data_IF_594551067812
#
_entry.id   IF_594551067812
#
_cell.length_a   1.000
_cell.length_b   1.000
_cell.length_c   1.000
_cell.angle_alpha   90.00
_cell.angle_beta   90.00
_cell.angle_gamma   90.00
#
_symmetry.space_group_name_H-M   'P 1'
#
loop_
_entity.id
_entity.type
_entity.pdbx_description
1 polymer ?
#
# COMPACT_ATOMS: atom_id res chain seq x y z
N UNK A 1 2.38 39.31 9.12
CA UNK A 1 3.42 38.87 8.76
C UNK A 1 4.24 37.18 9.58
N UNK A 2 3.66 37.10 11.12
CA UNK A 2 4.21 36.22 11.73
C UNK A 2 3.44 35.14 11.51
N UNK A 3 1.84 34.93 10.98
CA UNK A 3 1.38 33.82 10.97
C UNK A 3 1.46 33.26 8.86
N UNK A 4 2.00 33.95 8.81
CA UNK A 4 2.34 33.17 7.36
C UNK A 4 3.76 32.33 7.17
N UNK A 5 4.96 32.77 7.93
CA UNK A 5 5.64 32.00 7.89
C UNK A 5 5.84 30.57 8.60
N UNK A 6 4.66 30.15 9.72
CA UNK A 6 4.15 29.89 11.09
C UNK A 6 3.87 28.30 9.40
N UNK A 7 2.85 28.66 8.38
CA UNK A 7 2.38 27.92 7.61
C UNK A 7 2.74 27.21 6.49
N UNK A 8 4.21 28.63 6.07
CA UNK A 8 5.19 27.77 5.43
C UNK A 8 6.09 27.27 6.20
N UNK A 9 6.27 27.13 7.23
CA UNK A 9 7.27 26.35 8.01
C UNK A 9 6.80 25.37 8.66
N UNK A 10 5.17 25.01 8.30
CA UNK A 10 4.51 23.59 8.39
C UNK A 10 4.55 23.11 7.31
N UNK A 11 4.52 23.75 6.06
CA UNK A 11 3.97 23.01 4.63
C UNK A 11 5.48 22.97 3.97
N UNK A 12 6.37 23.50 4.39
CA UNK A 12 7.96 22.67 4.20
C UNK A 12 8.26 21.47 4.55
N UNK A 13 7.78 21.81 6.74
CA UNK A 13 7.90 20.05 7.20
C UNK A 13 6.83 18.90 6.83
N UNK A 14 6.16 19.59 6.43
CA UNK A 14 4.70 18.37 5.93
C UNK A 14 5.19 17.55 4.59
N UNK A 15 6.17 18.62 3.53
CA UNK A 15 6.62 18.35 2.52
C UNK A 15 7.86 17.34 2.97
N UNK A 16 8.61 17.86 3.99
CA UNK A 16 9.75 16.91 4.09
C UNK A 16 9.31 15.13 4.62
N UNK A 17 8.24 15.38 5.69
CA UNK A 17 7.94 14.07 6.21
C UNK A 17 7.35 13.14 5.09
N UNK A 18 6.67 13.87 4.18
CA UNK A 18 5.91 12.98 3.17
C UNK A 18 6.65 12.57 1.77
N UNK A 19 7.78 13.23 1.99
CA UNK A 19 8.63 12.61 0.67
C UNK A 19 9.61 11.36 2.02
N UNK A 20 9.58 11.25 3.02
CA UNK A 20 10.01 10.26 3.73
C UNK A 20 9.45 9.35 3.86
N UNK A 21 8.25 9.54 4.67
CA UNK A 21 7.18 8.50 4.73
C UNK A 21 6.77 7.88 3.12
N UNK A 22 6.76 8.80 1.87
CA UNK A 22 6.52 7.77 0.86
C UNK A 22 7.54 6.86 0.18
N UNK A 23 8.65 7.36 0.46
CA UNK A 23 10.23 7.16 0.24
C UNK A 23 10.11 5.89 1.18
N UNK A 24 9.74 5.41 2.31
CA UNK A 24 9.92 4.06 3.12
C UNK A 24 8.27 3.26 2.51
N UNK A 25 7.80 3.55 2.01
CA UNK A 25 6.65 2.68 1.96
C UNK A 25 7.02 2.08 0.68
N UNK A 26 6.71 0.45 1.21
CA UNK A 26 6.69 -0.77 0.01
C UNK A 26 5.86 -1.24 -0.04
N UNK A 27 5.28 -1.47 -1.16
CA UNK A 27 4.18 -2.18 -1.98
C UNK A 27 4.38 -3.59 -1.59
N UNK A 28 5.40 -4.00 -2.06
CA UNK A 28 5.98 -5.52 -1.71
C UNK A 28 6.23 -6.13 -0.17
N UNK A 29 6.50 -5.01 0.63
CA UNK A 29 6.37 -5.34 1.95
C UNK A 29 5.19 -5.40 2.38
N UNK A 30 4.27 -4.46 2.00
CA UNK A 30 2.89 -5.07 1.98
C UNK A 30 2.50 -6.27 1.67
N UNK A 31 2.85 -7.17 0.61
CA UNK A 31 2.84 -8.38 0.22
C UNK A 31 3.73 -9.41 1.37
N UNK A 32 4.47 -9.18 1.58
CA UNK A 32 5.46 -9.81 2.12
C UNK A 32 4.65 -10.37 3.65
N UNK A 33 3.97 -9.30 3.85
CA UNK A 33 3.32 -9.56 5.47
C UNK A 33 4.41 -8.77 6.65
N UNK A 34 4.83 -7.84 5.59
CA UNK A 34 5.36 -6.35 6.95
C UNK A 34 4.64 -5.63 6.97
N UNK A 35 3.08 -5.81 7.27
CA UNK A 35 1.85 -5.07 7.37
C UNK A 35 1.50 -3.73 8.56
N UNK A 36 2.43 -4.21 9.28
CA UNK A 36 2.72 -2.97 11.17
C UNK A 36 3.80 -2.11 10.06
N UNK A 37 4.67 -1.96 9.79
CA UNK A 37 5.43 -0.82 9.32
C UNK A 37 4.91 -0.53 8.31
N UNK A 38 4.53 -1.01 6.90
CA UNK A 38 4.09 -0.18 5.91
C UNK A 38 2.94 0.52 6.23
N UNK A 39 2.11 -0.16 7.44
CA UNK A 39 0.58 0.76 7.86
C UNK A 39 0.80 1.88 8.52
N UNK A 40 2.07 1.75 9.26
CA UNK A 40 2.34 3.29 9.78
C UNK A 40 2.82 4.08 9.45
N UNK A 41 3.95 3.96 7.92
CA UNK A 41 4.19 4.83 6.51
C UNK A 41 3.06 5.17 5.68
N UNK A 42 2.06 4.57 6.01
CA UNK A 42 0.58 4.55 5.23
C UNK A 42 0.07 5.80 5.65
N UNK A 43 -0.24 5.44 7.11
CA UNK A 43 -0.81 6.17 8.09
C UNK A 43 0.09 7.64 7.83
N UNK A 44 1.21 7.58 8.29
CA UNK A 44 1.89 8.33 8.35
C UNK A 44 1.70 9.88 6.59
N UNK A 45 1.81 8.95 5.50
CA UNK A 45 1.55 9.61 4.30
C UNK A 45 0.27 10.56 4.14
N UNK A 46 -0.87 9.59 4.43
CA UNK A 46 -2.07 10.42 4.79
C UNK A 46 -2.11 11.15 6.19
N UNK A 47 -1.82 10.92 7.30
CA UNK A 47 -1.61 12.62 7.96
C UNK A 47 -0.87 13.74 6.93
N UNK A 48 0.34 13.64 6.23
CA UNK A 48 1.13 14.31 5.82
C UNK A 48 0.67 15.01 4.65
N UNK A 49 -0.31 14.09 4.20
CA UNK A 49 -1.04 15.21 2.83
C UNK A 49 -2.18 15.36 3.30
N UNK A 50 -2.43 14.92 4.30
CA UNK A 50 -3.68 15.88 5.09
C UNK A 50 -3.25 17.50 5.12
N UNK A 51 -1.93 17.51 5.66
CA UNK A 51 -1.39 18.67 6.64
C UNK A 51 -1.31 19.44 5.46
N UNK A 52 -0.79 18.84 4.46
CA UNK A 52 -0.27 19.59 3.08
C UNK A 52 -1.33 20.22 2.43
N UNK A 53 -2.62 19.51 2.36
CA UNK A 53 -3.45 20.22 1.24
C UNK A 53 -4.28 21.20 2.61
N UNK A 54 -3.97 21.02 3.64
CA UNK A 54 -4.86 21.58 4.55
C UNK A 54 -3.49 23.28 4.79
N UNK A 55 -2.62 23.30 4.93
CA UNK A 55 -1.43 24.64 4.65
C UNK A 55 -1.67 25.26 3.20
N UNK A 56 -2.04 24.56 2.27
CA UNK A 56 -2.11 24.73 0.71
C UNK A 56 -3.40 25.78 0.65
N UNK A 57 -4.76 25.56 0.92
CA UNK A 57 -5.88 25.52 1.21
C UNK A 57 -5.46 27.29 2.26
N UNK A 58 -5.33 27.58 3.70
CA UNK A 58 -4.84 28.53 4.36
C UNK A 58 -3.58 29.34 3.31
N UNK A 59 -2.57 28.74 2.99
CA UNK A 59 -1.74 29.72 2.06
C UNK A 59 -2.66 30.64 1.01
N UNK A 60 -3.47 30.17 0.38
CA UNK A 60 -4.50 30.20 -1.17
C UNK A 60 -5.33 31.45 -0.32
N UNK A 61 -5.97 31.14 1.05
CA UNK A 61 -6.75 32.18 1.44
C UNK A 61 -5.90 33.46 1.71
N UNK A 62 -4.67 33.35 2.20
CA UNK A 62 -3.92 34.79 2.23
C UNK A 62 -3.94 35.40 1.71
N UNK A 63 -4.28 34.81 0.01
CA UNK A 63 -3.68 35.63 -1.21
C UNK A 63 -1.67 35.98 -0.96
N UNK A 64 -1.11 35.43 -1.30
CA UNK A 64 0.48 35.88 -1.29
C UNK A 64 0.90 35.91 -2.34
N UNK A 65 1.90 36.60 -2.67
CA UNK A 65 2.18 36.73 -3.99
C UNK A 65 3.36 35.57 -4.38
N UNK A 66 4.12 34.91 -3.20
CA UNK A 66 5.07 33.95 -3.40
C UNK A 66 5.10 32.76 -3.26
N UNK A 67 3.64 31.98 -3.63
CA UNK A 67 2.67 31.22 -3.39
C UNK A 67 3.80 29.98 -4.27
N UNK A 68 4.11 30.72 -5.93
CA UNK A 68 4.85 29.55 -6.63
C UNK A 68 6.46 29.44 -6.20
N UNK A 69 7.13 30.00 -6.05
CA UNK A 69 8.44 30.07 -5.04
C UNK A 69 8.50 28.97 -4.27
N UNK A 70 7.36 29.22 -3.40
CA UNK A 70 7.54 28.01 -2.28
C UNK A 70 7.23 26.44 -2.16
N UNK A 71 6.06 26.98 -3.68
CA UNK A 71 6.28 25.09 -4.05
C UNK A 71 7.18 24.32 -4.96
N UNK A 72 8.05 25.49 -5.77
CA UNK A 72 9.40 24.90 -6.30
C UNK A 72 10.21 24.98 -5.48
N UNK A 73 10.27 25.42 -4.02
CA UNK A 73 11.10 24.90 -3.28
C UNK A 73 10.48 23.70 -2.30
N UNK A 74 9.32 23.54 -2.08
CA UNK A 74 8.51 22.35 -1.43
C UNK A 74 8.63 21.35 -2.41
N UNK A 75 9.01 21.35 -3.56
CA UNK A 75 9.28 20.30 -4.40
C UNK A 75 10.73 19.84 -4.72
N UNK A 76 11.71 20.87 -4.75
CA UNK A 76 13.00 20.58 -4.77
C UNK A 76 13.34 19.60 -3.29
N UNK A 77 12.98 19.73 -2.01
CA UNK A 77 12.94 19.49 -1.10
C UNK A 77 12.37 17.93 -0.69
N UNK A 78 11.11 18.05 -1.63
CA UNK A 78 10.63 16.03 -1.76
C UNK A 78 11.40 15.43 -2.25
N UNK A 79 12.09 16.42 -3.67
CA UNK A 79 12.77 14.96 -4.66
C UNK A 79 13.97 14.98 -3.55
N UNK A 80 15.00 16.14 -3.01
CA UNK A 80 16.05 15.56 -2.17
C UNK A 80 15.79 14.22 -0.86
N UNK A 81 14.61 14.99 -0.33
CA UNK A 81 14.20 13.51 0.84
C UNK A 81 13.73 12.32 0.30
N UNK A 82 12.97 12.28 -0.85
CA UNK A 82 12.49 10.87 -1.59
C UNK A 82 13.33 10.64 -2.17
N UNK A 83 14.63 10.77 -2.83
CA UNK A 83 15.84 10.58 -3.47
C UNK A 83 16.50 9.42 -2.35
N UNK A 84 16.53 10.79 -0.84
CA UNK A 84 17.68 9.44 0.11
C UNK A 84 16.81 8.41 0.71
N UNK A 85 15.70 8.59 0.75
CA UNK A 85 14.98 7.02 1.53
C UNK A 85 14.79 5.90 0.28
N UNK A 86 14.06 6.37 -1.16
CA UNK A 86 13.87 5.36 -2.39
C UNK A 86 15.04 5.07 -2.38
N UNK A 87 15.96 5.30 -2.54
CA UNK A 87 17.15 4.84 -3.66
C UNK A 87 17.17 4.90 -5.06
N UNK A 88 16.08 5.09 -5.24
CA UNK A 88 16.20 5.36 -6.90
C UNK A 88 15.87 6.86 -7.36
N UNK A 89 16.77 7.57 -8.24
CA UNK A 89 16.76 8.87 -8.97
C UNK A 89 15.79 9.01 -9.99
N UNK A 90 15.52 7.94 -10.75
CA UNK A 90 14.31 7.98 -11.76
C UNK A 90 12.97 8.35 -11.10
N UNK A 91 12.32 6.82 -9.71
CA UNK A 91 11.28 7.34 -9.29
C UNK A 91 11.14 8.60 -8.74
N UNK A 92 12.61 9.23 -8.04
CA UNK A 92 12.18 10.91 -7.19
C UNK A 92 11.76 11.82 -7.84
N UNK A 93 12.59 11.66 -9.44
CA UNK A 93 12.36 13.00 -10.14
C UNK A 93 10.81 12.72 -10.67
N UNK A 94 10.21 11.15 -11.17
CA UNK A 94 9.25 11.16 -11.35
C UNK A 94 8.15 12.06 -10.34
N UNK A 95 8.43 11.10 -8.98
CA UNK A 95 7.50 11.42 -7.96
C UNK A 95 7.64 13.14 -7.95
N UNK A 96 8.51 13.75 -8.04
CA UNK A 96 9.12 15.33 -8.29
C UNK A 96 8.40 15.65 -9.43
N UNK A 97 7.59 15.71 -10.40
CA UNK A 97 6.68 15.92 -11.63
C UNK A 97 5.43 16.08 -10.70
N UNK A 98 4.94 14.63 -10.65
CA UNK A 98 3.71 14.69 -10.07
C UNK A 98 3.60 14.69 -8.60
N UNK A 99 4.60 15.06 -7.64
CA UNK A 99 4.29 16.44 -7.02
C UNK A 99 3.74 17.81 -6.76
N UNK A 100 4.75 18.82 -8.07
CA UNK A 100 4.48 19.50 -8.44
C UNK A 100 2.78 19.85 -9.08
N UNK A 101 2.48 18.70 -9.88
CA UNK A 101 1.45 18.40 -10.29
C UNK A 101 0.02 18.13 -8.96
N UNK A 102 0.83 17.83 -7.85
CA UNK A 102 -0.45 17.69 -6.71
C UNK A 102 -0.87 18.76 -6.06
N UNK A 103 0.60 19.40 -5.91
CA UNK A 103 0.43 20.90 -5.99
C UNK A 103 -0.53 22.27 -6.35
N UNK A 104 -0.44 22.25 -7.47
CA UNK A 104 -0.93 22.33 -8.82
C UNK A 104 -2.25 22.42 -8.81
N UNK A 105 -2.93 20.90 -8.71
CA UNK A 105 -4.18 21.09 -8.70
C UNK A 105 -5.08 21.10 -7.43
N UNK A 106 -4.46 21.35 -6.62
CA UNK A 106 -4.76 21.12 -4.78
C UNK A 106 -4.88 22.97 -4.70
N UNK A 107 -4.42 23.51 -5.48
CA UNK A 107 -4.18 25.66 -5.58
C UNK A 107 -4.94 25.54 -6.18
N UNK A 108 -5.41 25.26 -7.63
CA UNK A 108 -6.36 25.03 -8.46
C UNK A 108 -7.56 24.91 -8.00
N UNK A 109 -8.02 23.52 -7.43
CA UNK A 109 -9.05 23.34 -6.80
C UNK A 109 -9.46 24.14 -5.44
N UNK A 110 -8.68 24.93 -4.61
CA UNK A 110 -8.96 25.89 -3.46
C UNK A 110 -9.05 26.96 -3.86
N UNK A 111 -8.44 27.40 -4.99
CA UNK A 111 -8.79 28.66 -5.37
C UNK A 111 -10.25 28.39 -5.84
N UNK A 112 -10.79 28.32 -6.37
CA UNK A 112 -12.02 27.57 -7.44
C UNK A 112 -13.25 27.56 -6.67
N UNK A 113 -13.31 27.40 -5.48
CA UNK A 113 -14.06 26.87 -4.51
C UNK A 113 -13.77 27.72 -3.32
N UNK A 114 -13.09 28.69 -3.05
CA UNK A 114 -12.89 29.86 -2.43
C UNK A 114 -13.40 30.79 -3.16
N UNK A 115 -13.51 31.24 -4.25
CA UNK A 115 -14.63 32.13 -5.12
C UNK A 115 -15.56 32.15 -5.20
N UNK A 116 -16.37 30.92 -4.89
CA UNK A 116 -18.07 30.82 -4.73
C UNK A 116 -18.38 30.73 -3.66
N UNK A 117 -17.86 30.68 -2.74
CA UNK A 117 -18.96 30.47 -0.99
C UNK A 117 -18.79 32.07 -0.28
N UNK A 118 -20.70 31.44 -0.33
CA UNK A 118 -20.90 32.98 0.40
C UNK A 118 -21.13 32.57 2.12
N UNK A 119 -20.53 31.00 2.36
CA UNK A 119 -20.75 30.66 3.79
C UNK A 119 -19.40 29.65 3.71
N UNK A 120 -18.08 29.94 4.17
CA UNK A 120 -17.82 29.17 4.71
C UNK A 120 -17.51 27.60 5.34
N UNK A 121 -17.65 26.71 4.85
CA UNK A 121 -18.34 25.20 5.65
C UNK A 121 -17.08 24.15 5.04
N UNK A 122 -16.15 24.28 6.72
CA UNK A 122 -15.00 23.56 6.59
C UNK A 122 -15.14 22.52 5.69
N UNK A 123 -16.09 21.48 5.99
CA UNK A 123 -16.25 20.34 5.84
C UNK A 123 -16.61 19.76 3.94
N UNK A 124 -17.56 21.22 3.47
CA UNK A 124 -17.31 21.00 2.40
C UNK A 124 -16.55 21.63 1.43
N UNK A 125 -15.58 22.50 1.79
CA UNK A 125 -14.53 22.73 1.00
C UNK A 125 -13.41 22.13 1.11
N UNK A 126 -12.97 21.03 1.99
CA UNK A 126 -11.84 20.32 2.06
C UNK A 126 -11.89 19.09 1.69
N UNK A 127 -13.22 18.68 2.07
CA UNK A 127 -13.19 17.39 1.61
C UNK A 127 -13.29 16.42 0.27
N UNK A 128 -13.97 17.60 -1.14
CA UNK A 128 -13.77 17.52 -2.22
C UNK A 128 -12.09 17.56 -3.03
N UNK A 129 -11.55 18.69 -2.40
CA UNK A 129 -10.26 19.01 -2.33
C UNK A 129 -9.06 17.57 -2.04
N UNK A 130 -9.64 16.83 -0.68
CA UNK A 130 -8.95 16.26 -0.48
C UNK A 130 -9.15 14.53 -1.08
N UNK A 131 -10.21 14.37 -1.09
CA UNK A 131 -10.59 13.29 -1.94
C UNK A 131 -9.66 13.10 -3.43
N UNK A 132 -10.11 14.26 -3.92
CA UNK A 132 -8.69 14.53 -5.79
C UNK A 132 -7.06 14.35 -5.20
N UNK A 133 -6.78 15.12 -3.89
CA UNK A 133 -5.42 14.70 -3.39
C UNK A 133 -5.31 13.33 -2.98
N UNK A 134 -5.58 12.64 -2.31
CA UNK A 134 -5.02 11.52 -2.04
C UNK A 134 -5.02 10.47 -3.39
N UNK A 135 -6.72 10.42 -4.02
CA UNK A 135 -6.26 9.97 -5.10
C UNK A 135 -4.73 9.98 -6.17
N UNK A 136 -4.70 11.43 -6.40
CA UNK A 136 -3.35 11.54 -7.07
C UNK A 136 -2.21 10.95 -5.99
N UNK A 137 -2.52 11.15 -4.83
CA UNK A 137 -1.43 10.36 -4.11
C UNK A 137 -0.98 8.64 -3.83
N UNK A 138 -2.42 8.08 -4.12
CA UNK A 138 -2.66 6.91 -4.44
C UNK A 138 -1.91 6.43 -6.22
N UNK A 139 -2.53 7.51 -7.09
CA UNK A 139 -1.51 7.27 -8.25
C UNK A 139 -0.02 7.82 -8.21
N UNK A 140 0.87 8.63 -7.35
CA UNK A 140 1.95 8.50 -6.98
C UNK A 140 2.46 7.23 -6.80
N UNK A 141 1.70 6.71 -5.90
CA UNK A 141 2.41 5.62 -5.35
C UNK A 141 1.93 4.38 -5.93
N UNK A 142 1.43 4.72 -6.78
CA UNK A 142 1.11 3.39 -8.25
C UNK A 142 2.46 3.77 -9.12
N UNK A 143 3.19 4.86 -9.84
CA UNK A 143 4.12 5.28 -10.46
C UNK A 143 5.57 4.94 -9.57
N UNK A 144 5.79 4.99 -8.45
CA UNK A 144 6.84 4.84 -7.40
C UNK A 144 6.76 3.05 -7.73
N UNK A 145 5.84 1.93 -7.53
CA UNK A 145 5.86 0.91 -7.15
C UNK A 145 5.91 0.15 -9.06
N UNK A 146 5.75 0.85 -9.79
CA UNK A 146 6.04 0.61 -11.55
C UNK A 146 7.79 0.86 -11.64
N UNK A 147 8.46 1.84 -11.26
CA UNK A 147 10.36 1.73 -10.77
C UNK A 147 10.02 0.41 -10.16
N UNK A 148 9.99 0.32 -8.63
CA UNK A 148 10.07 -0.49 -8.23
C UNK A 148 10.02 -2.04 -8.44
N UNK A 149 9.38 -2.35 -9.24
CA UNK A 149 8.56 -3.49 -10.09
C UNK A 149 9.96 -3.93 -10.99
N UNK A 150 10.01 -2.80 -11.87
CA UNK A 150 10.83 -2.94 -12.83
C UNK A 150 12.34 -3.28 -12.34
N UNK A 151 12.76 -2.66 -11.38
CA UNK A 151 13.87 -3.02 -10.46
C UNK A 151 14.31 -4.46 -9.81
N UNK A 152 12.84 -4.90 -9.44
CA UNK A 152 13.09 -6.52 -8.99
C UNK A 152 12.66 -7.35 -9.82
N UNK A 153 12.09 -6.99 -10.75
CA UNK A 153 12.31 -7.73 -12.17
C UNK A 153 13.99 -8.19 -12.46
N UNK A 154 14.29 -6.68 -13.08
CA UNK A 154 15.50 -6.86 -13.17
C UNK A 154 16.56 -8.10 -12.97
N UNK A 155 16.43 -8.33 -11.22
CA UNK A 155 17.16 -8.75 -10.56
C UNK A 155 16.29 -10.27 -10.06
N UNK A 156 14.96 -10.58 -10.65
CA UNK A 156 14.33 -12.21 -10.56
C UNK A 156 14.31 -12.13 -8.94
N UNK A 157 13.54 -10.38 -8.32
CA UNK A 157 13.00 -10.76 -6.80
C UNK A 157 11.71 -10.28 -6.74
N UNK A 158 11.14 -10.13 -8.23
CA UNK A 158 9.42 -9.61 -8.26
C UNK A 158 9.00 -10.06 -6.91
N UNK A 159 8.74 -11.52 -7.25
CA UNK A 159 8.50 -12.53 -6.31
C UNK A 159 9.07 -12.48 -5.52
N UNK A 160 8.70 -12.85 -4.11
CA UNK A 160 9.82 -12.80 -3.19
C UNK A 160 9.39 -14.23 -2.81
N UNK A 161 10.32 -15.50 -1.57
CA UNK A 161 9.90 -16.61 -0.87
C UNK A 161 8.71 -16.00 -0.04
N UNK A 162 9.66 -14.73 0.59
CA UNK A 162 7.81 -14.29 2.01
C UNK A 162 6.49 -14.15 1.41
N UNK A 163 6.22 -13.80 0.39
CA UNK A 163 5.02 -13.37 -0.51
C UNK A 163 4.71 -14.69 -0.91
N UNK A 164 5.42 -16.11 -1.49
CA UNK A 164 5.21 -16.93 -1.61
C UNK A 164 4.96 -17.64 -0.27
N UNK A 165 4.91 -17.82 1.02
CA UNK A 165 4.78 -18.04 1.73
C UNK A 165 3.57 -17.84 2.70
N UNK A 166 3.47 -15.84 2.52
CA UNK A 166 2.05 -15.46 2.78
C UNK A 166 0.93 -15.84 2.26
N UNK A 167 1.12 -15.78 0.82
CA UNK A 167 -0.32 -16.24 -0.06
C UNK A 167 -0.18 -18.09 -0.15
N UNK A 168 1.25 -18.66 0.46
CA UNK A 168 -0.01 -20.19 0.93
C UNK A 168 -0.35 -20.23 2.05
N UNK A 169 -0.30 -19.48 3.02
CA UNK A 169 -0.95 -19.86 4.33
C UNK A 169 -2.47 -20.17 4.62
N UNK A 170 -3.41 -19.66 3.48
CA UNK A 170 -4.76 -20.25 3.24
C UNK A 170 -4.72 -21.26 2.87
N UNK A 171 -3.98 -22.00 1.75
CA UNK A 171 -3.49 -22.64 1.29
C UNK A 171 -3.22 -23.84 1.71
N UNK A 172 -2.26 -23.80 2.96
CA UNK A 172 -2.01 -24.66 3.76
C UNK A 172 -2.97 -25.52 4.79
N UNK A 173 -3.97 -24.39 5.23
CA UNK A 173 -4.96 -24.57 6.12
C UNK A 173 -5.70 -25.76 5.66
N UNK A 174 -6.50 -24.76 3.99
CA UNK A 174 -7.07 -25.95 3.77
C UNK A 174 -6.31 -27.21 2.82
N UNK A 175 -5.54 -27.26 2.70
CA UNK A 175 -4.57 -28.36 2.13
C UNK A 175 -4.45 -29.12 3.50
N UNK A 176 -4.17 -29.39 4.57
CA UNK A 176 -4.01 -29.60 5.77
C UNK A 176 -5.55 -30.30 5.95
N UNK A 177 -6.72 -29.39 6.15
CA UNK A 177 -8.07 -30.57 6.25
C UNK A 177 -8.38 -31.52 5.04
N UNK A 178 -7.65 -31.47 3.58
CA UNK A 178 -8.32 -32.20 3.09
C UNK A 178 -7.48 -33.49 2.98
N UNK A 179 -5.84 -33.32 3.68
CA UNK A 179 -4.90 -34.45 3.68
C UNK A 179 -5.64 -35.35 5.09
N UNK A 180 -5.89 -34.30 6.22
CA UNK A 180 -6.52 -34.88 6.88
C UNK A 180 -7.75 -35.96 7.26
N UNK A 181 -8.60 -35.01 6.30
CA UNK A 181 -9.85 -35.84 5.94
C UNK A 181 -9.46 -36.92 4.85
N UNK A 182 -8.64 -37.25 3.82
CA UNK A 182 -8.45 -37.96 3.09
C UNK A 182 -7.59 -39.51 4.43
N UNK A 183 -6.90 -39.26 4.90
CA UNK A 183 -6.02 -39.81 5.88
C UNK A 183 -6.94 -40.75 6.91
N UNK A 184 -7.92 -39.73 7.19
CA UNK A 184 -9.43 -40.43 8.40
C UNK A 184 -10.31 -41.55 7.31
N UNK A 185 -10.17 -41.19 6.26
CA UNK A 185 -11.28 -41.68 5.02
C UNK A 185 -9.91 -43.23 4.52
N UNK A 186 -9.20 -43.15 4.69
CA UNK A 186 -7.86 -44.65 4.19
C UNK A 186 -7.75 -45.18 5.45
N UNK A 187 -7.86 -44.30 6.66
CA UNK A 187 -7.37 -45.05 8.04
C UNK A 187 -8.25 -45.73 9.13
N UNK A 188 -9.13 -45.06 8.29
CA UNK A 188 -10.62 -45.32 9.17
C UNK A 188 -10.22 -44.90 11.14
N UNK A 189 -11.08 -45.55 11.60
CA UNK A 189 -10.77 -45.53 13.16
C UNK A 189 -9.23 -46.21 13.99
N UNK A 190 -9.13 -46.79 12.74
CA UNK A 190 -7.57 -47.62 13.34
C UNK A 190 -6.35 -46.35 13.36
N UNK A 191 -6.54 -45.31 12.98
CA UNK A 191 -5.90 -44.10 12.82
C UNK A 191 -5.91 -43.68 14.84
N UNK A 192 -6.48 -44.01 15.31
CA UNK A 192 -6.90 -43.61 16.43
C UNK A 192 -6.24 -44.41 17.75
N UNK A 193 -6.08 -46.12 17.09
CA UNK A 193 -5.57 -47.06 18.35
C UNK A 193 -4.29 -47.73 17.68
N UNK A 194 -3.49 -46.76 17.00
CA UNK A 194 -1.98 -47.33 16.32
C UNK A 194 -0.80 -45.94 17.45
N UNK A 195 -0.71 -46.87 18.48
CA UNK A 195 0.61 -46.24 19.20
C UNK A 195 2.31 -46.17 18.38
N UNK A 196 2.15 -47.04 17.04
CA UNK A 196 3.43 -46.86 16.60
C UNK A 196 3.26 -45.40 15.54
N UNK A 197 3.73 -44.40 16.24
CA UNK A 197 4.37 -43.41 16.10
C UNK A 197 5.72 -43.50 14.15
N UNK A 198 6.47 -44.61 13.81
CA UNK A 198 7.13 -44.92 12.68
C UNK A 198 5.83 -45.50 11.74
N UNK A 199 4.83 -46.11 11.86
CA UNK A 199 3.96 -46.55 10.66
C UNK A 199 2.88 -45.36 10.09
N UNK A 200 2.38 -44.93 11.49
CA UNK A 200 2.09 -43.52 10.83
C UNK A 200 2.55 -42.60 10.42
N UNK A 201 3.87 -41.95 10.23
CA UNK A 201 4.61 -41.52 9.66
C UNK A 201 5.20 -41.63 8.49
N UNK A 202 5.10 -43.06 8.32
CA UNK A 202 5.60 -43.95 7.03
C UNK A 202 3.92 -43.63 6.17
N UNK A 203 2.76 -43.87 6.80
CA UNK A 203 1.66 -43.93 5.70
C UNK A 203 1.29 -42.50 5.88
N UNK A 204 1.49 -41.32 6.27
CA UNK A 204 1.15 -40.13 5.99
C UNK A 204 2.58 -39.65 4.74
N UNK A 205 3.57 -40.18 4.97
CA UNK A 205 4.33 -39.75 3.96
C UNK A 205 4.24 -40.54 2.93
N UNK A 206 3.30 -41.64 2.64
CA UNK A 206 2.87 -42.80 1.73
C UNK A 206 2.02 -41.41 0.81
N UNK A 207 1.02 -41.22 2.00
CA UNK A 207 -0.09 -40.70 1.25
C UNK A 207 0.07 -39.20 0.80
N UNK A 208 1.01 -38.10 1.45
CA UNK A 208 1.79 -37.16 0.91
C UNK A 208 2.36 -37.12 -0.01
N UNK A 209 2.86 -37.86 -0.61
CA UNK A 209 3.81 -38.47 -1.51
C UNK A 209 3.32 -38.98 -2.88
N UNK A 210 1.94 -39.57 -2.55
CA UNK A 210 1.02 -40.20 -3.53
C UNK A 210 0.30 -38.54 -3.74
N UNK A 211 -0.59 -37.78 -3.50
CA UNK A 211 -1.16 -36.61 -3.29
C UNK A 211 -0.39 -35.71 -3.74
N UNK A 212 1.11 -35.34 -3.63
CA UNK A 212 1.84 -34.66 -4.14
C UNK A 212 1.86 -35.15 -5.42
N UNK A 213 2.52 -36.47 -5.97
CA UNK A 213 2.65 -36.41 -7.12
C UNK A 213 1.50 -36.90 -7.98
N UNK A 214 -0.08 -36.88 -7.88
CA UNK A 214 -0.80 -36.78 -7.97
C UNK A 214 -1.43 -35.77 -8.91
N UNK A 215 -1.32 -34.73 -7.77
CA UNK A 215 -1.36 -33.20 -7.55
C UNK A 215 -0.79 -32.30 -8.41
N UNK A 216 0.35 -32.75 -8.54
CA UNK A 216 1.77 -32.06 -9.13
C UNK A 216 1.96 -33.07 -10.12
N UNK A 217 1.71 -33.91 -10.31
CA UNK A 217 2.47 -34.95 -11.50
C UNK A 217 1.79 -34.22 -12.91
N UNK A 218 0.77 -33.08 -12.87
CA UNK A 218 0.36 -32.68 -14.63
C UNK A 218 1.12 -31.26 -13.99
N UNK A 219 1.45 -30.53 -13.05
CA UNK A 219 1.58 -28.92 -12.52
C UNK A 219 2.94 -28.64 -12.05
N UNK A 220 3.70 -29.80 -11.74
CA UNK A 220 5.27 -29.70 -11.13
C UNK A 220 6.04 -28.90 -12.63
N UNK A 221 5.82 -29.55 -13.61
CA UNK A 221 6.14 -29.52 -14.66
C UNK A 221 5.56 -27.94 -15.14
N UNK A 222 4.66 -27.45 -14.43
CA UNK A 222 3.82 -26.02 -14.60
C UNK A 222 4.71 -25.45 -13.86
N UNK A 223 4.98 -25.57 -12.57
CA UNK A 223 5.24 -24.89 -11.91
C UNK A 223 6.95 -24.80 -11.05
N UNK A 224 7.79 -26.02 -12.42
CA UNK A 224 9.12 -25.82 -12.08
C UNK A 224 10.15 -26.21 -10.77
N UNK A 225 9.02 -27.12 -10.47
CA UNK A 225 8.90 -27.79 -8.91
C UNK A 225 9.60 -29.22 -9.26
N UNK A 226 10.78 -29.87 -8.65
CA UNK A 226 11.15 -30.85 -8.88
C UNK A 226 10.09 -31.91 -7.94
N UNK A 227 9.73 -32.74 -8.63
CA UNK A 227 8.54 -33.55 -7.95
C UNK A 227 9.24 -34.33 -6.66
N UNK A 228 10.87 -35.05 -7.09
CA UNK A 228 11.53 -35.74 -6.52
C UNK A 228 12.50 -34.73 -5.36
N UNK A 229 12.12 -33.50 -5.26
CA UNK A 229 13.02 -32.79 -4.22
C UNK A 229 11.72 -32.10 -2.99
N UNK A 230 10.39 -32.46 -3.08
CA UNK A 230 9.46 -32.18 -1.88
C UNK A 230 10.34 -32.47 -0.61
N UNK A 231 10.30 -32.21 0.13
CA UNK A 231 11.24 -32.60 1.67
C UNK A 231 9.75 -33.36 2.52
N UNK A 232 8.65 -34.12 1.83
CA UNK A 232 7.73 -34.53 2.55
C UNK A 232 8.49 -34.89 4.18
N UNK A 233 9.20 -35.64 4.79
CA UNK A 233 9.75 -35.93 5.62
C UNK A 233 9.89 -34.77 7.09
N UNK A 234 9.75 -33.54 6.40
CA UNK A 234 9.39 -32.30 7.19
C UNK A 234 8.16 -32.24 7.96
N UNK A 235 7.10 -32.91 7.63
CA UNK A 235 6.00 -32.33 7.73
C UNK A 235 5.58 -32.59 9.10
N UNK A 236 5.30 -32.11 9.91
CA UNK A 236 4.88 -32.37 11.65
C UNK A 236 3.59 -33.04 11.06
N UNK A 237 3.93 -34.15 12.14
CA UNK A 237 2.43 -35.53 12.56
C UNK A 237 2.16 -35.10 14.18
N UNK A 238 1.59 -34.27 14.61
CA UNK A 238 0.91 -34.38 15.61
C UNK A 238 0.04 -35.30 16.31
N UNK A 239 0.31 -35.95 17.97
CA UNK A 239 -0.44 -36.93 18.40
C UNK A 239 -1.76 -37.31 18.07
N UNK A 240 -2.72 -36.42 17.76
CA UNK A 240 -4.14 -36.38 17.75
C UNK A 240 -4.34 -36.80 16.11
N UNK A 241 -3.42 -36.54 15.37
CA UNK A 241 -3.50 -36.98 14.12
C UNK A 241 -3.15 -35.96 12.76
N UNK A 242 -3.23 -34.74 13.52
CA UNK A 242 -3.43 -33.69 12.98
C UNK A 242 -1.86 -33.61 11.75
N UNK A 243 -1.69 -33.03 10.57
CA UNK A 243 -0.49 -32.51 9.88
C UNK A 243 -0.57 -31.50 9.38
N UNK A 244 0.69 -30.94 9.57
CA UNK A 244 1.22 -29.70 9.28
C UNK A 244 2.35 -29.67 8.01
N UNK A 245 2.05 -29.38 7.00
CA UNK A 245 2.62 -29.29 5.56
C UNK A 245 3.26 -27.63 5.58
N UNK A 246 3.01 -26.48 6.49
CA UNK A 246 3.74 -25.36 6.51
C UNK A 246 4.97 -25.27 6.44
N UNK A 247 6.00 -26.68 7.12
CA UNK A 247 7.00 -26.63 7.23
C UNK A 247 8.07 -27.04 5.21
N UNK A 248 6.81 -27.92 4.98
CA UNK A 248 7.17 -28.33 3.82
C UNK A 248 7.56 -27.12 2.37
N UNK A 249 6.04 -26.25 2.90
CA UNK A 249 6.03 -25.28 1.43
C UNK A 249 7.27 -23.90 1.98
N UNK A 250 7.17 -23.64 3.25
CA UNK A 250 8.03 -22.74 3.67
C UNK A 250 9.59 -23.26 2.92
N UNK A 251 10.05 -24.36 2.80
CA UNK A 251 11.12 -25.00 2.33
C UNK A 251 10.89 -24.60 0.84
N UNK A 252 10.15 -24.90 0.02
CA UNK A 252 9.99 -24.96 -1.55
C UNK A 252 10.02 -23.34 -1.95
N UNK A 253 9.52 -22.60 -0.74
CA UNK A 253 9.17 -21.07 -1.24
C UNK A 253 10.45 -20.60 -1.91
N UNK A 254 11.33 -20.49 -1.56
CA UNK A 254 12.54 -20.35 -2.29
C UNK A 254 12.58 -20.55 -3.96
N UNK A 255 12.58 -22.19 -4.27
CA UNK A 255 12.41 -22.67 -5.37
C UNK A 255 10.81 -22.54 -6.77
N UNK A 256 9.94 -22.20 -5.79
CA UNK A 256 8.83 -21.90 -6.38
C UNK A 256 8.68 -19.93 -6.62
N UNK A 257 9.59 -19.63 -5.87
CA UNK A 257 9.85 -17.54 -5.86
C UNK A 257 11.07 -17.41 -7.53
N UNK A 258 12.01 -18.44 -7.30
CA UNK A 258 12.91 -18.85 -8.68
C UNK A 258 11.92 -18.89 -9.81
N UNK A 259 11.41 -19.95 -9.88
CA UNK A 259 10.93 -20.58 -10.96
C UNK A 259 9.39 -19.81 -11.26
N UNK A 260 8.82 -18.91 -10.21
CA UNK A 260 7.57 -17.88 -10.61
C UNK A 260 8.61 -16.88 -11.34
N UNK A 261 9.71 -16.40 -10.93
CA UNK A 261 10.29 -15.38 -11.73
C UNK A 261 10.65 -15.25 -12.72
N UNK A 262 11.55 -16.61 -12.81
CA UNK A 262 11.75 -16.70 -14.50
C UNK A 262 10.31 -17.02 -15.78
N UNK A 263 9.23 -17.50 -15.57
CA UNK A 263 7.92 -17.83 -15.72
C UNK A 263 7.50 -16.12 -15.90
N UNK A 264 8.10 -14.91 -15.39
CA UNK A 264 7.45 -13.58 -15.46
C UNK A 264 8.51 -12.79 -16.04
N UNK A 265 10.04 -13.61 -16.92
CA UNK A 265 10.64 -12.86 -17.60
C UNK A 265 10.27 -12.18 -18.92
N UNK A 266 9.62 -13.38 -19.60
CA UNK A 266 8.61 -12.94 -21.14
C UNK A 266 7.82 -11.50 -20.73
N UNK A 267 7.32 -11.39 -19.75
CA UNK A 267 6.24 -10.50 -19.38
C UNK A 267 6.80 -9.21 -18.77
N UNK A 268 8.38 -8.95 -19.09
CA UNK A 268 8.97 -7.93 -17.91
C UNK A 268 8.56 -6.44 -18.59
N UNK A 269 7.93 -6.46 -19.74
CA UNK A 269 7.71 -5.19 -20.09
C UNK A 269 6.09 -4.53 -19.68
N UNK A 270 5.08 -5.88 -19.37
CA UNK A 270 3.69 -5.58 -18.82
C UNK A 270 3.96 -5.65 -17.64
N UNK A 271 4.51 -6.31 -16.74
CA UNK A 271 4.08 -6.69 -15.42
C UNK A 271 4.36 -5.53 -14.68
N UNK A 272 5.49 -4.90 -14.78
CA UNK A 272 5.38 -3.65 -14.04
C UNK A 272 4.56 -2.53 -13.90
N UNK A 273 3.28 -2.73 -15.04
CA UNK A 273 1.92 -1.82 -15.13
C UNK A 273 0.67 -2.68 -14.27
N UNK A 274 1.02 -4.17 -14.39
CA UNK A 274 0.12 -4.71 -13.72
C UNK A 274 0.40 -4.55 -11.86
N UNK A 275 1.48 -4.42 -11.54
CA UNK A 275 1.95 -4.13 -10.07
C UNK A 275 1.50 -2.68 -9.72
N UNK A 276 1.79 -1.45 -11.05
CA UNK A 276 0.43 -0.61 -10.71
C UNK A 276 -0.57 -0.39 -10.60
N UNK A 277 -1.36 -0.53 -11.96
CA UNK A 277 -2.85 -0.96 -11.38
C UNK A 277 -3.20 -1.93 -9.73
N UNK A 278 -2.48 -3.04 -9.32
CA UNK A 278 -3.02 -3.45 -8.70
C UNK A 278 -2.86 -2.58 -7.63
N UNK A 279 -1.79 -1.53 -7.51
CA UNK A 279 -1.71 -0.82 -6.44
C UNK A 279 -2.81 0.46 -6.10
N UNK A 280 -3.60 0.65 -7.16
CA UNK A 280 -4.95 1.22 -6.71
C UNK A 280 -5.22 0.44 -6.59
N UNK A 281 -6.07 -0.65 -7.01
CA UNK A 281 -7.09 -1.44 -6.66
C UNK A 281 -6.94 -1.28 -5.32
N UNK A 282 -5.86 -2.24 -4.97
CA UNK A 282 -5.70 -2.29 -3.40
C UNK A 282 -5.86 -0.85 -2.27
N UNK A 283 -4.97 -0.15 -2.82
CA UNK A 283 -5.34 1.08 -1.85
C UNK A 283 -6.32 1.93 -2.04
N UNK A 284 -7.19 1.93 -3.36
CA UNK A 284 -8.42 3.15 -3.34
C UNK A 284 -9.25 2.56 -2.12
N UNK A 285 -9.55 1.68 -1.88
CA UNK A 285 -10.90 1.79 -1.28
C UNK A 285 -10.33 2.76 0.62
N UNK A 286 -9.16 2.60 0.31
CA UNK A 286 -8.90 3.35 2.08
C UNK A 286 -9.39 4.81 1.97
N UNK A 287 -9.58 5.64 0.52
CA UNK A 287 -10.45 6.43 0.45
C UNK A 287 -11.83 6.86 1.20
N UNK A 288 -12.41 5.72 1.54
CA UNK A 288 -14.14 5.73 2.03
C UNK A 288 -14.11 5.91 3.39
N UNK A 289 -12.71 5.14 4.48
CA UNK A 289 -13.15 5.50 5.96
C UNK A 289 -12.46 6.97 6.09
N UNK A 290 -11.26 7.68 4.84
CA UNK A 290 -10.56 8.99 5.47
C UNK A 290 -11.95 10.02 4.97
N UNK A 291 -13.00 9.92 4.58
CA UNK A 291 -14.00 10.58 4.05
C UNK A 291 -14.66 11.28 5.70
N UNK A 292 -15.11 9.94 6.45
CA UNK A 292 -15.31 10.33 7.41
C UNK A 292 -14.98 10.55 8.67
N UNK A 293 -13.28 10.11 8.80
CA UNK A 293 -12.48 10.68 9.41
C UNK A 293 -12.29 12.38 9.90
N UNK A 294 -12.51 12.62 8.60
CA UNK A 294 -11.72 13.87 8.04
C UNK A 294 -12.61 14.65 8.01
N UNK A 295 -14.08 14.80 8.12
CA UNK A 295 -15.09 15.86 8.43
C UNK A 295 -15.41 15.82 9.59
N UNK A 296 -14.98 15.41 10.78
CA UNK A 296 -14.92 16.10 11.98
C UNK A 296 -13.31 16.17 12.39
N UNK A 297 -12.17 15.96 11.79
CA UNK A 297 -11.13 16.92 11.65
C UNK A 297 -11.03 18.32 11.41
N UNK A 298 -11.44 18.20 10.11
CA UNK A 298 -11.72 19.42 9.58
C UNK A 298 -12.34 20.91 10.37
N UNK A 299 -13.35 20.18 10.77
CA UNK A 299 -14.00 21.32 11.78
C UNK A 299 -13.82 21.64 13.12
N UNK A 300 -12.89 20.68 13.81
CA UNK A 300 -12.56 20.44 14.83
C UNK A 300 -10.96 21.46 14.72
N UNK A 301 -10.41 21.81 13.59
CA UNK A 301 -8.84 22.46 12.90
C UNK A 301 -9.74 23.69 12.58
N UNK A 302 -10.80 23.99 12.30
CA UNK A 302 -11.48 24.92 11.89
C UNK A 302 -12.02 26.23 13.35
N UNK A 303 -12.66 25.12 14.24
CA UNK A 303 -12.76 25.46 15.51
C UNK A 303 -11.52 26.14 16.31
N UNK A 304 -10.66 25.37 16.62
CA UNK A 304 -9.48 25.81 17.11
C UNK A 304 -8.82 27.18 16.48
N UNK A 305 -8.54 27.39 14.82
CA UNK A 305 -8.34 28.30 14.10
C UNK A 305 -9.01 29.29 14.34
N UNK A 306 -10.22 29.32 14.51
CA UNK A 306 -10.92 30.50 14.66
C UNK A 306 -10.99 31.05 16.55
N UNK A 307 -10.78 30.61 17.00
CA UNK A 307 -10.24 30.36 18.54
C UNK A 307 -9.33 31.11 19.10
N UNK A 308 -8.48 30.76 18.23
CA UNK A 308 -6.44 31.13 18.14
C UNK A 308 -6.50 32.55 17.54
N UNK A 309 -8.10 33.07 16.75
CA UNK A 309 -8.13 34.83 15.85
C UNK A 309 -6.47 34.07 14.86
N UNK A 310 -6.30 32.95 14.31
CA UNK A 310 -5.28 32.66 13.45
C UNK A 310 -6.14 33.32 12.11
N UNK A 311 -7.29 32.47 11.91
CA UNK A 311 -7.92 32.71 10.69
C UNK A 311 -8.85 33.78 11.34
N UNK A 312 -9.61 35.49 10.73
CA UNK A 312 -10.28 36.32 10.63
C UNK A 312 -11.54 36.37 9.49
N UNK A 313 -12.59 36.13 9.62
CA UNK A 313 -14.11 35.82 8.93
C UNK A 313 -13.94 37.18 8.78
N UNK A 314 -13.62 38.44 7.67
CA UNK A 314 -14.16 39.56 7.69
C UNK A 314 -15.68 39.33 6.65
N UNK A 315 -16.15 40.05 7.27
CA UNK A 315 -17.51 39.59 5.48
C UNK A 315 -17.23 40.71 5.12
N UNK A 316 -17.09 40.06 3.45
CA UNK A 316 -17.22 41.01 2.43
C UNK A 316 -18.58 40.79 1.63
N UNK A 317 -19.14 41.94 1.49
CA UNK A 317 -20.82 42.15 1.01
C UNK A 317 -20.26 42.36 -0.44
N UNK A 318 -20.75 41.11 -1.50
CA UNK A 318 -20.83 40.92 -3.05
C UNK A 318 -21.69 41.57 -3.21
N UNK A 319 -22.12 42.79 -4.10
CA UNK A 319 -23.65 42.73 -4.69
C UNK A 319 -23.80 41.51 -5.87
N UNK A 320 -24.66 41.07 -5.88
CA UNK A 320 -24.82 39.70 -6.21
C UNK A 320 -26.17 41.08 -7.35
N UNK A 321 -25.93 41.00 -8.42
CA UNK A 321 -27.20 41.28 -9.61
C UNK A 321 -28.03 40.12 -9.85
N UNK A 322 -28.70 40.17 -9.15
CA UNK A 322 -29.68 39.46 -9.22
C UNK A 322 -30.36 39.92 -10.85
N UNK A 323 -30.20 38.92 -11.63
CA UNK A 323 -31.05 39.05 -13.02
C UNK A 323 -32.58 38.71 -12.53
N UNK A 324 -33.18 39.51 -12.58
CA UNK A 324 -34.57 39.45 -12.57
C UNK A 324 -35.25 38.90 -13.80
N UNK A 325 -35.85 37.80 -13.19
CA UNK A 325 -36.16 36.53 -14.67
C UNK A 325 -37.66 37.23 -15.10
#
# INVERSE_FOLDING_TARGET
MRKIYILWGLFLVSTLLFGAFLGKLDFFGFLDGRHEVNSRFLIGVLFTSYSLIFTTVLIDLSNDKNEHAIYAISAALFVGVFALFNGNILAALASGVLFIIFLWIISREARKRLEFYIRLVPSELFFPILKKGILFIVGMFAVINFFHSQIRLESDTLISPDLVRTVSKPFIVVFNKQLESQLKSQLGDQAKSTENSAAKRQIVEFVLKQTIQSTLGKQSENLGINANAVPVEKAVIYDNGAIDVAPVINLMADDISVSLNERLQPYFFIAPFVVALATIVIFQPLLWPIEVIESYLSRLIFFILLKIRFVNIKKETREVERLSL
#
